data_IF_953018112938
#
_entry.id   IF_953018112938
#
_cell.length_a   1.000
_cell.length_b   1.000
_cell.length_c   1.000
_cell.angle_alpha   90.00
_cell.angle_beta   90.00
_cell.angle_gamma   90.00
#
_symmetry.space_group_name_H-M   'P 1'
#
loop_
_entity.id
_entity.type
_entity.pdbx_description
1 polymer ?
#
# COMPACT_ATOMS: atom_id res chain seq x y z
N UNK A 1 13.63 6.51 -8.92
CA UNK A 1 14.04 7.12 -7.47
C UNK A 1 13.05 6.88 -6.83
N UNK A 2 13.22 7.53 -5.35
CA UNK A 2 12.52 7.53 -3.97
C UNK A 2 12.67 8.96 -3.46
N UNK A 3 11.47 9.07 -3.33
CA UNK A 3 11.03 10.61 -2.40
C UNK A 3 10.38 10.70 -0.89
N UNK A 4 10.84 11.28 -0.15
CA UNK A 4 10.69 10.92 1.07
C UNK A 4 9.10 11.48 1.64
N UNK A 5 8.65 10.97 1.72
CA UNK A 5 7.57 11.78 2.35
C UNK A 5 6.91 11.58 4.07
N UNK A 6 6.04 12.99 4.54
CA UNK A 6 6.11 12.88 5.70
C UNK A 6 4.55 13.71 5.73
N UNK A 7 3.86 14.03 6.93
CA UNK A 7 2.36 14.48 7.62
C UNK A 7 2.47 14.53 8.84
N UNK A 8 1.77 16.17 9.14
CA UNK A 8 1.53 16.17 10.62
C UNK A 8 -0.02 15.93 10.78
N UNK A 9 0.58 15.21 11.66
CA UNK A 9 -0.92 14.67 12.49
C UNK A 9 -0.87 14.72 13.63
N UNK A 10 -2.07 14.98 14.37
CA UNK A 10 -2.42 15.77 15.57
C UNK A 10 -0.96 16.12 16.50
N UNK A 11 -0.62 17.41 15.71
CA UNK A 11 0.67 17.97 15.80
C UNK A 11 1.73 17.50 15.67
N UNK A 12 1.98 16.44 15.46
CA UNK A 12 3.18 15.57 15.56
C UNK A 12 3.62 15.10 13.79
N UNK A 13 5.28 15.23 13.75
CA UNK A 13 5.59 14.96 12.26
C UNK A 13 5.52 13.58 12.17
N UNK A 14 5.14 12.94 11.32
CA UNK A 14 5.03 11.67 11.07
C UNK A 14 5.45 11.26 9.69
N UNK A 15 6.38 10.16 9.98
CA UNK A 15 7.19 9.72 8.36
C UNK A 15 6.51 8.70 8.06
N UNK A 16 5.85 8.82 6.50
CA UNK A 16 5.62 7.70 6.16
C UNK A 16 6.18 7.04 5.28
N UNK A 17 6.11 6.00 4.23
CA UNK A 17 6.68 5.12 3.60
C UNK A 17 7.14 6.55 2.37
N UNK A 18 8.21 5.99 1.89
CA UNK A 18 8.45 7.65 0.95
C UNK A 18 7.62 6.94 -0.26
N UNK A 19 7.31 7.71 -1.47
CA UNK A 19 6.98 7.26 -2.68
C UNK A 19 8.28 6.96 -3.71
N UNK A 20 7.40 6.06 -4.08
CA UNK A 20 7.96 5.01 -5.60
C UNK A 20 7.80 6.06 -7.20
N UNK A 21 9.01 6.21 -7.63
CA UNK A 21 9.27 7.23 -8.71
C UNK A 21 10.27 6.81 -10.00
N UNK A 22 9.42 6.72 -10.90
CA UNK A 22 10.25 6.08 -12.11
C UNK A 22 9.67 6.95 -13.35
N UNK A 23 11.04 6.97 -14.20
CA UNK A 23 10.55 8.18 -15.36
C UNK A 23 11.08 7.07 -16.17
N UNK A 24 11.19 6.91 -17.69
CA UNK A 24 11.89 6.32 -18.60
C UNK A 24 10.95 6.41 -19.96
N UNK A 25 11.92 6.08 -20.84
CA UNK A 25 11.51 6.13 -22.62
C UNK A 25 11.39 5.19 -23.15
N UNK A 26 10.93 5.10 -24.10
CA UNK A 26 11.22 3.49 -25.02
C UNK A 26 10.76 3.60 -26.29
N UNK A 27 11.06 2.78 -27.48
CA UNK A 27 12.55 2.07 -27.45
C UNK A 27 13.59 3.06 -27.05
N UNK A 28 14.49 2.73 -26.95
CA UNK A 28 15.66 3.46 -27.22
C UNK A 28 16.30 4.50 -28.19
N UNK A 29 16.55 3.40 -29.21
CA UNK A 29 16.80 3.96 -30.63
C UNK A 29 15.26 4.85 -31.35
N UNK A 30 15.02 5.35 -31.64
CA UNK A 30 13.59 6.14 -31.30
C UNK A 30 12.37 6.07 -30.46
N UNK A 31 12.98 7.00 -29.78
CA UNK A 31 11.66 6.44 -28.90
C UNK A 31 9.91 6.92 -29.36
N UNK A 32 9.53 5.96 -28.95
CA UNK A 32 7.80 6.39 -29.44
C UNK A 32 7.07 6.08 -28.16
N UNK A 33 7.51 6.27 -26.86
CA UNK A 33 6.56 6.63 -25.76
C UNK A 33 7.75 7.14 -24.72
N UNK A 34 7.32 7.73 -23.86
CA UNK A 34 7.99 8.50 -22.24
C UNK A 34 7.15 7.66 -21.27
N UNK A 35 7.23 8.19 -20.17
CA UNK A 35 6.49 7.67 -19.20
C UNK A 35 6.83 8.05 -17.59
N UNK A 36 6.06 8.67 -16.89
CA UNK A 36 6.57 8.90 -15.44
C UNK A 36 5.69 8.23 -14.50
N UNK A 37 5.85 7.28 -13.38
CA UNK A 37 4.79 6.64 -12.97
C UNK A 37 5.84 7.51 -11.31
N UNK A 38 4.36 7.61 -10.55
CA UNK A 38 4.25 8.13 -9.01
C UNK A 38 3.39 7.06 -8.45
N UNK A 39 3.89 6.65 -7.74
CA UNK A 39 3.32 5.65 -6.57
C UNK A 39 3.61 5.98 -5.53
N UNK A 40 2.27 6.69 -4.27
CA UNK A 40 2.93 7.38 -2.92
C UNK A 40 2.53 6.22 -2.12
N UNK A 41 3.06 6.22 -1.03
CA UNK A 41 3.62 5.20 0.19
C UNK A 41 4.24 3.78 -0.51
N UNK A 42 4.72 3.79 -1.63
CA UNK A 42 5.20 2.71 -2.32
C UNK A 42 6.70 2.41 -1.96
N UNK A 43 7.61 3.48 -1.47
CA UNK A 43 9.01 2.50 -0.77
C UNK A 43 9.76 2.90 -2.12
N UNK A 44 10.24 2.52 -2.19
CA UNK A 44 11.56 2.39 -3.81
C UNK A 44 10.72 2.51 -5.07
N UNK A 45 11.52 3.13 -5.64
CA UNK A 45 10.80 3.55 -6.87
C UNK A 45 10.77 2.28 -7.67
N UNK A 46 12.23 1.03 -7.60
CA UNK A 46 11.94 0.08 -8.26
C UNK A 46 11.24 -1.25 -7.71
N UNK A 47 10.32 -0.76 -6.48
CA UNK A 47 9.28 -1.64 -6.12
C UNK A 47 8.26 -1.86 -6.64
N UNK A 48 7.49 -0.78 -7.35
CA UNK A 48 6.27 -0.18 -7.97
C UNK A 48 6.27 0.66 -9.20
N UNK A 49 6.96 1.45 -8.68
CA UNK A 49 6.80 2.65 -10.23
C UNK A 49 7.58 2.19 -11.59
N UNK A 50 8.69 1.14 -11.12
CA UNK A 50 9.44 0.54 -12.61
C UNK A 50 8.82 -0.57 -12.86
N UNK A 51 8.03 -2.12 -12.27
CA UNK A 51 6.96 -2.29 -12.38
C UNK A 51 6.01 -2.09 -13.49
N UNK A 52 5.28 -0.66 -12.84
CA UNK A 52 4.28 -0.45 -13.56
C UNK A 52 4.51 0.25 -14.62
N UNK A 53 5.54 1.07 -14.73
CA UNK A 53 6.06 1.34 -15.93
C UNK A 53 6.35 0.54 -17.28
N UNK A 54 7.03 -0.32 -16.76
CA UNK A 54 7.64 -1.92 -17.34
C UNK A 54 6.30 -2.00 -18.37
N UNK A 55 5.55 -2.35 -17.38
CA UNK A 55 3.94 -3.41 -18.28
C UNK A 55 3.01 -2.61 -18.80
N UNK A 56 3.50 -0.95 -18.87
CA UNK A 56 2.81 -0.32 -19.30
C UNK A 56 3.40 0.06 -20.86
N UNK A 57 4.79 0.33 -20.54
CA UNK A 57 5.55 -0.04 -21.75
C UNK A 57 5.46 -1.46 -22.80
N UNK A 58 5.22 -2.44 -22.10
CA UNK A 58 5.30 -3.58 -23.00
C UNK A 58 4.00 -3.58 -23.23
N UNK A 59 2.61 -3.34 -23.16
CA UNK A 59 1.56 -3.03 -23.10
C UNK A 59 1.17 -2.28 -24.16
N UNK A 60 1.95 -0.86 -24.39
CA UNK A 60 1.83 0.24 -25.40
C UNK A 60 2.81 0.07 -26.57
N UNK A 61 4.38 -1.08 -26.64
CA UNK A 61 4.72 -1.04 -27.40
C UNK A 61 4.42 -2.38 -28.65
N UNK A 62 4.01 -3.72 -27.85
CA UNK A 62 3.63 -5.06 -28.33
C UNK A 62 2.12 -5.21 -28.12
N UNK A 63 1.08 -4.11 -27.73
CA UNK A 63 -0.20 -4.56 -27.60
C UNK A 63 -0.60 -5.26 -26.87
N UNK A 64 -0.12 -6.34 -26.02
CA UNK A 64 0.04 -6.98 -25.00
C UNK A 64 0.99 -7.45 -24.37
N UNK A 65 0.79 -8.02 -23.14
CA UNK A 65 1.13 -8.43 -22.06
C UNK A 65 1.62 -9.74 -21.78
N UNK A 66 2.88 -10.33 -21.81
CA UNK A 66 3.76 -11.15 -21.99
C UNK A 66 2.81 -12.36 -20.91
N UNK A 67 2.68 -13.56 -21.31
CA UNK A 67 1.84 -14.40 -19.59
C UNK A 67 2.43 -14.86 -18.59
N UNK A 68 3.94 -14.75 -18.92
CA UNK A 68 5.31 -14.75 -17.95
C UNK A 68 4.98 -13.15 -16.58
N UNK A 69 4.48 -12.60 -17.02
CA UNK A 69 3.92 -11.44 -16.53
C UNK A 69 3.09 -11.47 -15.53
N UNK A 70 2.26 -12.01 -15.80
CA UNK A 70 0.35 -12.65 -14.82
C UNK A 70 0.93 -12.40 -13.33
N UNK A 71 2.10 -12.86 -12.45
CA UNK A 71 1.87 -12.80 -11.67
C UNK A 71 2.48 -11.61 -10.69
N UNK A 72 3.55 -10.75 -11.42
CA UNK A 72 3.54 -9.23 -11.25
C UNK A 72 2.43 -8.46 -11.46
N UNK A 73 1.66 -8.79 -12.43
CA UNK A 73 0.28 -7.95 -12.27
C UNK A 73 -0.66 -8.16 -11.19
N UNK A 74 -0.90 -9.74 -10.51
CA UNK A 74 -1.44 -10.31 -9.83
C UNK A 74 -0.47 -9.13 -8.32
N UNK A 75 0.91 -9.40 -8.12
CA UNK A 75 1.30 -8.98 -7.18
C UNK A 75 1.15 -7.39 -6.94
N UNK A 76 0.42 -6.53 -8.50
CA UNK A 76 0.66 -5.08 -7.82
C UNK A 76 -1.08 -5.11 -7.71
N UNK A 77 -1.95 -5.88 -8.37
CA UNK A 77 -3.08 -5.49 -7.83
C UNK A 77 -3.42 -5.97 -6.74
N UNK A 78 -3.03 -6.43 -5.99
CA UNK A 78 -3.17 -7.16 -4.30
C UNK A 78 -2.93 -6.17 -3.70
N UNK A 79 -1.86 -5.24 -4.45
CA UNK A 79 -1.00 -4.43 -3.42
C UNK A 79 -1.70 -3.50 -2.12
N UNK A 80 -2.30 -3.51 -0.96
CA UNK A 80 -2.53 -2.59 -0.25
C UNK A 80 -1.37 -1.47 0.23
N UNK A 81 -1.47 -0.41 -0.62
CA UNK A 81 -0.19 0.98 -0.31
C UNK A 81 -1.21 2.36 0.55
N UNK A 82 -2.12 1.72 1.39
CA UNK A 82 -3.13 2.72 1.78
C UNK A 82 -2.19 3.27 3.42
N UNK A 83 -2.15 4.58 3.60
CA UNK A 83 -1.39 4.98 4.89
C UNK A 83 -1.86 4.42 6.14
N UNK A 84 -1.37 3.74 7.27
CA UNK A 84 -1.37 3.28 8.36
C UNK A 84 -2.80 4.35 9.08
N UNK A 85 -2.63 5.63 9.05
CA UNK A 85 -3.35 6.86 9.19
C UNK A 85 -4.93 7.16 9.02
N UNK A 86 -4.59 6.58 8.14
CA UNK A 86 -6.04 7.04 6.95
C UNK A 86 -7.23 6.70 7.95
N UNK A 87 -7.73 5.14 8.78
CA UNK A 87 -8.63 4.85 9.28
C UNK A 87 -8.88 5.62 10.56
N UNK A 88 -7.93 6.43 11.36
CA UNK A 88 -7.75 7.39 12.28
C UNK A 88 -8.70 8.57 11.71
N UNK A 89 -8.20 8.97 10.34
CA UNK A 89 -8.46 10.39 9.83
C UNK A 89 -9.97 9.85 9.43
N UNK A 90 -10.09 9.05 8.84
CA UNK A 90 -11.53 8.49 8.31
C UNK A 90 -12.33 8.63 9.45
N UNK A 91 -12.25 7.91 11.12
CA UNK A 91 -12.86 7.84 12.08
C UNK A 91 -13.40 9.03 12.47
N UNK A 92 -12.20 10.00 12.32
CA UNK A 92 -12.70 11.15 12.98
C UNK A 92 -13.14 12.33 12.11
N UNK A 93 -13.51 12.06 11.26
CA UNK A 93 -14.27 12.49 10.20
C UNK A 93 -15.80 12.54 9.99
N UNK A 94 -15.78 11.02 10.51
CA UNK A 94 -17.31 10.52 10.14
C UNK A 94 -17.79 10.61 11.46
N UNK A 95 -17.14 10.61 12.70
CA UNK A 95 -17.30 10.95 13.90
C UNK A 95 -18.33 12.50 13.84
N UNK A 96 -17.72 13.44 13.16
CA UNK A 96 -18.28 14.79 13.36
C UNK A 96 -19.26 14.75 12.33
N UNK A 97 -19.42 13.94 11.19
CA UNK A 97 -20.12 13.85 10.13
C UNK A 97 -21.53 13.21 11.43
N UNK A 98 -21.63 12.27 11.76
CA UNK A 98 -22.29 11.45 12.29
C UNK A 98 -22.76 12.43 13.58
N UNK A 99 -22.15 13.52 14.52
CA UNK A 99 -22.86 14.26 15.30
C UNK A 99 -23.21 15.80 14.58
N UNK A 100 -22.97 16.53 13.64
CA UNK A 100 -23.76 16.75 12.35
C UNK A 100 -25.39 16.65 12.13
N UNK A 101 -25.43 15.14 11.87
CA UNK A 101 -26.31 14.90 11.28
C UNK A 101 -27.19 14.55 12.82
N UNK A 102 -27.19 13.78 14.01
CA UNK A 102 -27.30 13.93 15.52
C UNK A 102 -27.75 15.07 15.76
N UNK A 103 -27.49 16.30 15.88
CA UNK A 103 -27.70 17.53 15.78
C UNK A 103 -29.08 18.21 15.38
N UNK A 104 -28.83 17.27 13.71
CA UNK A 104 -30.14 17.66 12.66
C UNK A 104 -31.59 17.07 12.78
N UNK A 105 -31.03 15.82 13.36
CA UNK A 105 -32.19 15.32 13.22
C UNK A 105 -32.82 14.48 14.90
N UNK A 106 -32.39 14.45 15.84
CA UNK A 106 -31.74 14.20 17.04
C UNK A 106 -31.51 12.24 16.97
N UNK A 107 -31.47 11.91 16.23
CA UNK A 107 -31.17 10.44 15.53
C UNK A 107 -29.90 10.06 16.63
N UNK A 108 -30.05 9.26 17.05
CA UNK A 108 -28.79 8.17 18.12
C UNK A 108 -27.92 7.45 17.61
N UNK A 109 -28.78 7.00 15.98
CA UNK A 109 -28.59 5.37 15.52
C UNK A 109 -27.43 5.86 15.39
N UNK A 110 -26.59 6.64 14.03
CA UNK A 110 -25.25 6.90 13.27
C UNK A 110 -24.01 7.18 14.55
N UNK A 111 -24.58 8.06 15.43
CA UNK A 111 -23.40 8.61 16.36
C UNK A 111 -22.87 7.64 17.16
N UNK A 112 -23.49 6.10 17.65
CA UNK A 112 -23.50 5.36 18.93
C UNK A 112 -22.50 4.74 18.97
N UNK A 113 -21.85 4.27 17.12
CA UNK A 113 -20.42 3.18 16.80
C UNK A 113 -19.72 4.33 17.34
N UNK A 114 -19.54 6.00 17.05
CA UNK A 114 -18.73 6.66 17.56
C UNK A 114 -18.45 7.16 19.24
N UNK A 115 -19.03 6.55 20.25
CA UNK A 115 -19.06 7.09 21.56
C UNK A 115 -17.98 6.31 22.41
N UNK A 116 -17.41 5.26 21.85
CA UNK A 116 -16.85 4.57 22.50
C UNK A 116 -15.38 4.76 21.94
N UNK A 117 -14.49 5.52 22.92
CA UNK A 117 -13.46 5.54 22.46
C UNK A 117 -11.97 4.60 22.52
N UNK A 118 -12.42 3.66 23.35
CA UNK A 118 -11.73 2.50 22.81
C UNK A 118 -12.14 2.21 21.13
N UNK A 119 -12.95 2.58 20.41
CA UNK A 119 -13.24 2.27 18.67
C UNK A 119 -12.02 3.26 18.33
N UNK A 120 -11.70 4.55 18.61
CA UNK A 120 -10.49 5.26 18.21
C UNK A 120 -9.17 4.47 17.62
N UNK A 121 -9.11 4.55 16.22
CA UNK A 121 -7.58 3.69 15.77
C UNK A 121 -6.25 4.53 16.39
N UNK A 122 -5.24 3.83 16.72
CA UNK A 122 -4.11 4.76 17.27
C UNK A 122 -3.37 5.43 16.57
N UNK A 123 -2.60 6.48 17.64
CA UNK A 123 -1.77 6.94 16.71
C UNK A 123 -1.09 6.62 15.64
N UNK A 124 -0.53 6.80 14.58
CA UNK A 124 0.21 5.96 13.59
C UNK A 124 1.57 5.71 14.09
N UNK A 125 2.19 5.12 14.41
CA UNK A 125 3.31 4.60 15.31
C UNK A 125 3.03 4.56 16.82
N UNK A 126 2.31 4.42 16.82
CA UNK A 126 1.89 3.94 18.44
C UNK A 126 2.73 2.92 18.75
N UNK A 127 3.37 2.84 19.70
CA UNK A 127 3.58 1.72 20.12
C UNK A 127 2.81 0.49 20.94
N UNK A 128 1.53 0.94 21.48
CA UNK A 128 0.89 0.09 21.58
C UNK A 128 -0.68 -0.16 20.80
N UNK A 129 -0.67 -0.05 19.50
CA UNK A 129 -1.79 -0.39 18.21
C UNK A 129 -0.68 -1.33 17.96
N UNK A 130 -1.16 -2.51 17.82
CA UNK A 130 -0.58 -3.87 17.39
C UNK A 130 -1.32 -4.06 15.82
N UNK A 131 -2.43 -3.01 15.53
CA UNK A 131 -3.18 -3.58 13.80
C UNK A 131 -2.47 -3.08 13.22
N UNK A 132 -1.33 -2.04 13.23
CA UNK A 132 -0.62 -1.77 11.46
C UNK A 132 0.67 -2.65 11.53
N UNK A 133 0.98 -3.58 12.14
CA UNK A 133 2.03 -3.92 12.03
C UNK A 133 2.36 -5.67 11.30
N UNK A 134 1.42 -5.85 10.49
CA UNK A 134 0.69 -6.52 10.09
C UNK A 134 0.74 -6.13 8.30
N UNK A 135 1.73 -6.86 7.93
CA UNK A 135 2.23 -7.28 6.20
C UNK A 135 3.21 -7.94 5.47
N UNK A 136 4.31 -6.99 5.71
CA UNK A 136 5.75 -7.58 4.61
C UNK A 136 6.61 -8.52 5.44
N UNK A 137 6.55 -8.66 6.62
CA UNK A 137 7.72 -9.47 7.05
C UNK A 137 7.57 -10.73 7.65
N UNK A 138 6.37 -10.74 7.63
CA UNK A 138 5.53 -12.24 8.36
C UNK A 138 5.67 -13.00 7.29
N UNK A 139 4.89 -12.47 6.21
CA UNK A 139 4.14 -13.22 4.56
C UNK A 139 5.68 -14.06 4.29
N UNK A 140 6.78 -13.13 3.83
CA UNK A 140 8.42 -13.52 3.36
C UNK A 140 8.76 -14.60 4.09
N UNK A 141 9.12 -14.78 5.69
CA UNK A 141 9.53 -15.40 6.47
C UNK A 141 8.57 -16.81 6.21
N UNK A 142 7.17 -16.97 6.03
CA UNK A 142 6.68 -17.95 5.76
C UNK A 142 6.32 -18.18 4.81
N UNK A 143 7.10 -17.95 3.46
CA UNK A 143 7.06 -18.47 2.06
C UNK A 143 8.10 -18.91 2.11
N UNK A 144 9.61 -18.49 2.69
CA UNK A 144 11.28 -18.85 2.79
C UNK A 144 11.08 -19.61 3.73
N UNK A 145 10.23 -20.41 4.76
CA UNK A 145 9.94 -21.51 5.63
C UNK A 145 9.87 -22.62 4.87
N UNK A 146 7.99 -22.00 4.35
CA UNK A 146 7.80 -23.42 3.01
C UNK A 146 8.88 -23.49 2.41
N UNK A 147 9.48 -22.77 1.81
CA UNK A 147 10.26 -23.18 0.62
C UNK A 147 11.92 -24.29 1.39
N UNK A 148 12.12 -23.77 2.24
CA UNK A 148 12.99 -24.25 2.85
C UNK A 148 12.55 -26.00 3.41
N UNK A 149 10.93 -26.14 3.93
CA UNK A 149 10.66 -27.42 4.13
C UNK A 149 10.44 -28.08 3.47
N UNK A 150 9.98 -27.52 1.57
CA UNK A 150 9.86 -28.63 0.51
C UNK A 150 11.27 -29.05 0.09
N UNK A 151 12.78 -28.41 0.54
CA UNK A 151 13.59 -28.59 -0.15
C UNK A 151 14.27 -29.63 0.48
N UNK A 152 14.24 -29.98 2.47
CA UNK A 152 14.52 -30.83 2.37
C UNK A 152 14.01 -32.06 2.61
N UNK A 153 12.38 -31.94 2.61
CA UNK A 153 11.79 -33.22 1.89
C UNK A 153 11.84 -33.57 0.59
N UNK A 154 12.51 -33.32 -0.12
CA UNK A 154 13.06 -33.75 -1.37
C UNK A 154 14.59 -34.42 -1.49
N UNK A 155 15.14 -33.98 -0.50
CA UNK A 155 16.26 -34.58 0.08
C UNK A 155 16.31 -36.02 0.91
N UNK A 156 15.27 -36.57 1.19
CA UNK A 156 15.02 -37.16 2.15
C UNK A 156 14.61 -38.66 1.25
N UNK A 157 14.14 -37.99 0.53
CA UNK A 157 13.14 -39.15 -0.76
C UNK A 157 14.31 -39.11 -2.05
N UNK A 158 15.64 -39.11 -1.98
CA UNK A 158 16.67 -39.67 -2.82
C UNK A 158 17.53 -40.50 -2.16
#
# INVERSE_FOLDING_TARGET
GTAENYRIIDRRRIQLKDNSLFAAFAPRENPKIAIAVIVENGGFGSTWAAPIASLMMEQYLTDSIRAERKPEIERIAAANLMPSYLPRLQFINDSLRGEFYFNLTKDTSYIRKFRRRSQLPGAPNDPADSSHRVDNGMAMLDSAQRQLRKQNQRRTQR
#
